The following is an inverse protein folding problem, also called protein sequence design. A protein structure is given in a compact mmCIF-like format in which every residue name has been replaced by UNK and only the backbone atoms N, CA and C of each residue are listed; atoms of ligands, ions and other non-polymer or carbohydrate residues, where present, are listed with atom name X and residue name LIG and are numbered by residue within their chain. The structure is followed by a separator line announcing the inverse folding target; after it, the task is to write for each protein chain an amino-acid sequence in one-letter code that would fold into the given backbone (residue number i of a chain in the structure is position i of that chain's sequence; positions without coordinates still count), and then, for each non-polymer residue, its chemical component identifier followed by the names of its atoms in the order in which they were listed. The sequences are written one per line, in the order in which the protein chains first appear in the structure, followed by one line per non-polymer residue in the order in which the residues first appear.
data_IF_514403001619
#
_entry.id   IF_514403001619
#
_cell.length_a   1.000
_cell.length_b   1.000
_cell.length_c   1.000
_cell.angle_alpha   90.00
_cell.angle_beta   90.00
_cell.angle_gamma   90.00
#
_symmetry.space_group_name_H-M   'P 1'
#
loop_
_entity.id
_entity.type
_entity.pdbx_description
1 polymer ?
#
# COMPACT_ATOMS: atom_id res chain seq x y z
N UNK A 1 -24.06 -2.23 -42.55
CA UNK A 1 -24.49 -2.22 -41.40
C UNK A 1 -23.51 -2.33 -40.22
N UNK A 2 -22.72 -0.94 -40.36
CA UNK A 2 -21.62 -1.42 -38.69
C UNK A 2 -22.04 -1.25 -37.52
N UNK A 3 -21.90 -2.50 -37.07
CA UNK A 3 -22.25 -2.65 -35.78
C UNK A 3 -21.88 -1.55 -34.74
N UNK A 4 -22.45 -1.11 -33.90
CA UNK A 4 -21.71 -0.28 -33.30
C UNK A 4 -21.71 -0.52 -31.76
N UNK A 5 -20.58 -1.64 -30.99
CA UNK A 5 -20.27 -2.18 -30.54
C UNK A 5 -20.16 -0.69 -29.32
N UNK A 6 -21.48 -0.49 -28.56
CA UNK A 6 -21.55 0.11 -27.38
C UNK A 6 -19.74 0.08 -26.79
N UNK A 7 -18.89 0.60 -27.32
CA UNK A 7 -17.76 0.25 -25.94
C UNK A 7 -18.30 1.39 -24.95
N UNK A 8 -18.55 0.31 -23.44
CA UNK A 8 -18.92 1.12 -22.28
C UNK A 8 -17.33 1.36 -21.82
N UNK A 9 -17.47 3.06 -22.22
CA UNK A 9 -16.70 4.07 -21.66
C UNK A 9 -16.03 3.74 -19.99
N UNK A 10 -14.95 3.36 -19.78
CA UNK A 10 -14.33 2.58 -18.67
C UNK A 10 -14.23 4.08 -17.86
N UNK A 11 -14.89 4.04 -16.76
CA UNK A 11 -14.62 4.68 -15.62
C UNK A 11 -13.57 5.42 -15.28
N UNK A 12 -12.69 6.68 -15.40
CA UNK A 12 -11.29 7.23 -15.28
C UNK A 12 -11.29 8.30 -14.24
N UNK A 13 -10.15 8.41 -13.69
CA UNK A 13 -9.91 9.97 -12.70
C UNK A 13 -10.36 11.19 -14.01
N UNK A 14 -11.22 11.96 -13.23
CA UNK A 14 -11.35 13.85 -13.76
C UNK A 14 -10.06 14.24 -13.93
N UNK A 15 -9.18 14.29 -12.67
CA UNK A 15 -8.33 14.99 -12.44
C UNK A 15 -6.96 14.59 -12.01
N UNK A 16 -5.88 15.12 -12.94
CA UNK A 16 -4.46 14.68 -12.18
C UNK A 16 -4.29 14.69 -11.13
N UNK A 17 -4.59 15.35 -10.09
CA UNK A 17 -4.88 15.60 -8.74
C UNK A 17 -5.52 14.31 -7.78
N UNK A 18 -6.58 14.31 -8.27
CA UNK A 18 -7.60 12.93 -8.38
C UNK A 18 -6.92 11.72 -8.56
N UNK A 19 -6.21 11.90 -9.62
CA UNK A 19 -5.18 10.65 -9.77
C UNK A 19 -4.51 10.23 -8.96
N UNK A 20 -3.27 11.43 -8.68
CA UNK A 20 -2.12 10.85 -7.69
C UNK A 20 -2.60 10.89 -6.15
N UNK A 21 -3.76 11.40 -5.88
CA UNK A 21 -4.07 11.34 -4.45
C UNK A 21 -4.57 9.94 -4.54
N UNK A 22 -5.41 9.21 -5.16
CA UNK A 22 -5.89 7.96 -5.34
C UNK A 22 -4.99 7.06 -5.42
N UNK A 23 -3.39 7.32 -6.01
CA UNK A 23 -2.26 6.52 -6.44
C UNK A 23 -1.40 6.78 -4.29
N UNK A 24 -1.72 7.67 -3.60
CA UNK A 24 -1.21 8.38 -2.47
C UNK A 24 -1.65 6.92 -1.51
N UNK A 25 -3.10 7.59 -1.55
CA UNK A 25 -4.07 6.91 -1.00
C UNK A 25 -3.67 5.01 -1.02
N UNK A 26 -3.61 4.50 -2.27
CA UNK A 26 -3.27 2.97 -2.51
C UNK A 26 -1.69 2.85 -2.05
N UNK A 27 -0.67 4.17 -1.62
CA UNK A 27 0.70 3.51 -1.46
C UNK A 27 1.34 3.59 0.33
N UNK A 28 0.23 5.05 0.46
CA UNK A 28 -0.01 5.33 1.89
C UNK A 28 -1.00 4.37 3.03
N UNK A 29 -0.46 2.91 3.37
CA UNK A 29 -1.37 2.14 4.16
C UNK A 29 -0.25 1.84 5.09
N UNK A 30 -1.06 0.85 5.97
CA UNK A 30 -0.47 0.05 7.37
C UNK A 30 1.27 -0.10 7.06
N UNK A 31 1.53 -0.11 5.53
CA UNK A 31 3.47 -0.39 5.73
C UNK A 31 4.11 0.60 5.94
N UNK A 32 3.29 1.98 5.96
CA UNK A 32 4.06 3.39 6.20
C UNK A 32 3.40 4.03 7.62
N UNK A 33 2.29 3.27 8.39
CA UNK A 33 2.33 3.61 9.81
C UNK A 33 2.65 2.69 10.42
N UNK A 34 2.58 1.58 10.22
CA UNK A 34 3.07 0.47 11.91
C UNK A 34 4.02 0.05 10.96
N UNK A 35 4.47 -0.33 10.00
CA UNK A 35 5.74 -1.42 9.19
C UNK A 35 6.85 -0.22 9.52
N UNK A 36 6.73 0.25 8.51
CA UNK A 36 8.04 1.32 8.50
C UNK A 36 8.51 2.16 9.32
N UNK A 37 7.82 2.35 11.09
CA UNK A 37 8.42 2.88 12.20
C UNK A 37 9.12 1.97 12.67
N UNK A 38 8.25 0.45 12.75
CA UNK A 38 9.28 -0.83 12.97
C UNK A 38 10.82 -0.89 12.21
N UNK A 39 10.92 -1.02 11.30
CA UNK A 39 12.35 -1.04 10.44
C UNK A 39 12.72 0.00 11.03
N UNK A 40 12.41 1.68 10.40
CA UNK A 40 13.52 2.65 11.38
C UNK A 40 14.10 1.63 12.47
N UNK A 41 13.38 1.82 13.47
CA UNK A 41 13.98 1.11 14.86
C UNK A 41 14.67 0.15 15.10
N UNK A 42 14.32 -1.07 14.48
CA UNK A 42 15.07 -2.28 14.35
C UNK A 42 16.55 -2.29 13.79
N UNK A 43 16.55 -1.03 12.49
CA UNK A 43 17.46 -1.12 11.70
C UNK A 43 18.32 0.36 11.74
N UNK A 44 18.36 0.77 13.26
CA UNK A 44 19.06 2.18 13.31
C UNK A 44 18.89 3.67 12.81
N UNK A 45 17.94 4.03 12.83
CA UNK A 45 17.57 5.54 11.96
C UNK A 45 18.10 5.82 10.78
N UNK A 46 19.01 6.58 10.63
CA UNK A 46 19.50 7.15 9.05
C UNK A 46 20.00 6.01 8.40
N UNK A 47 20.29 4.92 9.39
CA UNK A 47 21.41 3.57 9.23
C UNK A 47 20.07 2.99 7.90
N UNK A 48 18.75 2.91 8.40
CA UNK A 48 18.06 1.94 7.26
C UNK A 48 17.44 3.76 6.45
N UNK A 49 17.07 4.55 7.05
CA UNK A 49 16.96 5.77 6.14
C UNK A 49 17.18 6.00 4.80
N UNK A 50 18.73 6.07 4.84
CA UNK A 50 19.25 5.98 3.48
C UNK A 50 19.35 4.95 2.70
N UNK A 51 19.47 3.91 2.81
CA UNK A 51 19.45 2.84 1.73
C UNK A 51 17.90 2.58 1.14
N UNK A 52 16.35 3.41 2.40
CA UNK A 52 15.52 3.24 2.25
C UNK A 52 15.01 4.30 0.93
N UNK A 53 15.75 5.19 1.10
CA UNK A 53 15.31 6.57 0.06
C UNK A 53 16.24 6.04 -1.28
N UNK A 54 17.13 5.31 -0.94
CA UNK A 54 18.23 5.02 -2.46
C UNK A 54 16.96 3.85 -3.01
N UNK A 55 16.58 2.71 -2.40
CA UNK A 55 15.72 2.10 -3.13
C UNK A 55 14.13 2.28 -3.37
N UNK A 56 13.45 3.65 -2.59
CA UNK A 56 12.27 4.29 -3.25
C UNK A 56 12.69 5.17 -4.37
N UNK A 57 13.78 5.88 -4.50
CA UNK A 57 13.91 6.60 -5.74
C UNK A 57 14.20 5.20 -7.08
N UNK A 58 15.05 4.16 -6.58
CA UNK A 58 15.27 3.25 -7.22
C UNK A 58 13.85 2.39 -8.16
N UNK A 59 13.17 1.94 -7.10
CA UNK A 59 11.67 1.22 -7.39
C UNK A 59 10.61 2.44 -8.30
N UNK A 60 10.77 3.66 -7.85
CA UNK A 60 10.03 4.91 -8.08
C UNK A 60 10.01 5.09 -9.76
N UNK A 61 11.24 5.43 -10.04
CA UNK A 61 11.80 5.90 -11.50
C UNK A 61 11.94 4.68 -12.25
N UNK A 62 11.06 3.24 -11.78
CA UNK A 62 11.65 2.25 -12.39
C UNK A 62 10.04 1.41 -12.35
N UNK A 63 9.98 0.97 -11.37
CA UNK A 63 8.50 -0.66 -11.31
C UNK A 63 7.35 0.74 -11.46
N UNK A 64 7.29 1.80 -10.84
CA UNK A 64 5.87 2.70 -10.22
C UNK A 64 5.72 3.03 -11.87
N UNK A 65 6.72 3.99 -12.67
CA UNK A 65 6.64 4.43 -13.95
C UNK A 65 6.22 2.78 -15.32
N UNK A 66 6.94 1.77 -14.73
CA UNK A 66 6.56 0.91 -15.54
C UNK A 66 5.06 -0.16 -15.73
N UNK A 67 4.93 0.04 -14.37
CA UNK A 67 3.51 -0.39 -14.17
C UNK A 67 2.20 0.73 -14.85
N UNK A 68 2.27 1.81 -14.63
CA UNK A 68 1.10 3.13 -14.89
C UNK A 68 1.46 3.07 -16.40
N UNK A 69 2.59 2.56 -17.16
CA UNK A 69 2.83 2.66 -18.36
C UNK A 69 1.95 1.53 -19.01
N UNK A 70 2.33 0.24 -18.65
CA UNK A 70 1.35 -1.13 -18.58
C UNK A 70 0.28 -0.62 -18.80
N UNK A 71 -0.15 -0.47 -17.52
CA UNK A 71 -1.67 -0.22 -17.10
C UNK A 71 -2.25 0.72 -18.58
N UNK A 72 -1.85 2.04 -18.77
CA UNK A 72 -1.83 3.37 -19.30
C UNK A 72 -1.85 2.58 -20.97
N UNK A 73 -1.07 1.88 -21.56
CA UNK A 73 -0.89 1.27 -22.94
C UNK A 73 -1.56 0.50 -23.31
N UNK A 74 -2.27 -0.31 -22.48
CA UNK A 74 -3.87 -1.77 -22.81
C UNK A 74 -4.48 -1.15 -22.19
N UNK A 75 -5.18 -0.13 -21.39
CA UNK A 75 -6.32 -0.16 -20.86
C UNK A 75 -6.76 -0.91 -19.96
N UNK A 76 -6.18 -1.78 -19.87
CA UNK A 76 -6.45 -3.13 -18.88
C UNK A 76 -6.35 -3.33 -17.20
N UNK A 77 -6.64 -4.12 -16.63
CA UNK A 77 -6.00 -4.13 -15.35
C UNK A 77 -4.78 -5.84 -16.06
N UNK A 78 -4.53 -6.43 -15.09
CA UNK A 78 -2.94 -6.93 -14.87
C UNK A 78 -3.41 -8.30 -16.15
N UNK A 79 -4.75 -8.77 -16.15
CA UNK A 79 -4.87 -9.37 -17.00
C UNK A 79 -4.93 -9.52 -18.50
N UNK A 80 -5.59 -8.13 -18.55
CA UNK A 80 -5.80 -7.86 -19.90
C UNK A 80 -4.32 -7.13 -20.29
N UNK A 81 -3.44 -6.63 -19.62
CA UNK A 81 -2.22 -6.27 -19.70
C UNK A 81 -1.29 -7.10 -19.93
N UNK A 82 -1.23 -7.98 -19.61
CA UNK A 82 -0.20 -9.06 -19.65
C UNK A 82 -0.66 -10.30 -20.85
N UNK A 83 -2.03 -10.32 -21.67
CA UNK A 83 -2.85 -10.89 -22.33
C UNK A 83 -1.80 -9.90 -23.84
N UNK A 84 -2.11 -8.33 -23.62
CA UNK A 84 -1.51 -7.50 -24.87
C UNK A 84 -0.28 -7.91 -25.13
N UNK A 85 0.66 -7.71 -24.00
CA UNK A 85 1.66 -8.08 -24.53
C UNK A 85 2.45 -9.54 -24.58
N UNK A 86 1.95 -10.28 -24.55
CA UNK A 86 2.01 -12.07 -24.87
C UNK A 86 1.15 -11.56 -26.63
N UNK A 87 0.26 -10.65 -26.59
CA UNK A 87 -0.43 -10.76 -28.10
C UNK A 87 0.80 -10.24 -29.16
N UNK A 88 1.62 -9.58 -28.84
CA UNK A 88 2.54 -8.98 -29.82
C UNK A 88 3.94 -10.11 -30.00
N UNK A 89 3.90 -11.34 -29.51
CA UNK A 89 4.50 -12.55 -29.44
C UNK A 89 3.51 -13.54 -30.14
N UNK A 90 2.56 -13.29 -30.44
CA UNK A 90 1.60 -14.61 -31.52
C UNK A 90 0.60 -15.24 -29.82
N UNK A 91 0.39 -14.68 -28.88
CA UNK A 91 -0.71 -15.57 -27.90
C UNK A 91 -1.05 -14.91 -26.73
N UNK A 92 -2.20 -14.12 -27.05
CA UNK A 92 -2.87 -13.61 -26.24
C UNK A 92 -3.34 -14.25 -24.86
N UNK A 93 -3.50 -15.52 -24.80
CA UNK A 93 -4.25 -16.38 -23.78
C UNK A 93 -3.40 -16.63 -22.43
N UNK A 94 -1.92 -16.78 -22.71
CA UNK A 94 -0.38 -17.05 -22.48
C UNK A 94 -0.50 -15.67 -21.16
N UNK A 95 -0.80 -14.47 -21.96
CA UNK A 95 -0.74 -13.80 -20.63
C UNK A 95 -1.84 -13.51 -19.89
N UNK A 96 -2.79 -13.79 -20.25
CA UNK A 96 -4.07 -13.50 -19.63
C UNK A 96 -4.12 -14.47 -18.34
N UNK A 97 -3.62 -16.01 -18.77
CA UNK A 97 -3.88 -17.01 -17.67
C UNK A 97 -2.58 -16.60 -16.61
N UNK A 98 -1.07 -15.98 -17.24
CA UNK A 98 -0.13 -15.33 -16.10
C UNK A 98 -0.73 -13.87 -15.43
N UNK A 99 -1.46 -12.95 -15.78
CA UNK A 99 -2.12 -12.16 -14.98
C UNK A 99 -3.28 -11.98 -14.07
N UNK A 100 -3.60 -13.73 -14.40
CA UNK A 100 -4.76 -14.42 -13.23
C UNK A 100 -3.76 -14.31 -11.82
N UNK A 101 -2.23 -14.00 -11.97
CA UNK A 101 -1.53 -14.41 -10.33
C UNK A 101 -1.47 -13.31 -9.40
N UNK A 102 -1.31 -11.73 -10.36
CA UNK A 102 -1.51 -10.64 -9.74
C UNK A 102 -2.58 -10.06 -8.94
N UNK A 103 -3.75 -10.42 -9.72
CA UNK A 103 -5.35 -10.43 -9.45
C UNK A 103 -5.36 -10.88 -8.47
N UNK A 104 -5.16 -12.66 -7.98
CA UNK A 104 -4.88 -12.90 -6.55
C UNK A 104 -4.67 -13.00 -5.73
N UNK A 105 -3.21 -12.10 -5.65
CA UNK A 105 -2.54 -11.72 -5.24
C UNK A 105 -3.16 -10.45 -4.58
N UNK A 106 -3.42 -9.29 -4.83
CA UNK A 106 -4.19 -8.52 -4.80
C UNK A 106 -5.37 -9.03 -4.15
N UNK A 107 -6.18 -9.57 -4.85
CA UNK A 107 -7.29 -10.27 -4.09
C UNK A 107 -6.96 -10.93 -2.36
N UNK A 108 -6.21 -11.74 -2.66
CA UNK A 108 -5.61 -12.16 -1.09
C UNK A 108 -5.02 -11.42 0.03
N UNK A 109 -4.46 -10.31 -0.75
CA UNK A 109 -3.82 -9.18 0.07
C UNK A 109 -5.23 -8.19 0.59
N UNK A 110 -5.96 -8.07 0.00
CA UNK A 110 -7.34 -7.13 0.16
C UNK A 110 -8.26 -7.95 1.16
N UNK A 111 -8.15 -9.60 1.21
CA UNK A 111 -8.69 -10.21 1.88
C UNK A 111 -8.12 -10.13 3.86
N UNK A 112 -6.93 -10.45 3.88
CA UNK A 112 -5.87 -10.11 5.35
C UNK A 112 -5.99 -8.47 5.81
N UNK A 113 -5.96 -7.73 4.36
CA UNK A 113 -6.49 -6.03 5.03
C UNK A 113 -7.88 -5.97 5.42
N UNK A 114 -8.95 -6.55 5.01
CA UNK A 114 -10.01 -6.60 5.48
C UNK A 114 -10.23 -7.02 6.86
N UNK A 115 -9.89 -7.83 7.50
CA UNK A 115 -9.68 -8.31 9.02
C UNK A 115 -8.93 -7.37 9.69
N UNK A 116 -7.85 -6.62 9.48
CA UNK A 116 -7.05 -5.41 10.10
C UNK A 116 -8.14 -4.17 10.07
N UNK A 117 -8.97 -4.02 8.92
CA UNK A 117 -9.73 -2.97 8.64
C UNK A 117 -10.74 -3.22 9.90
N UNK A 118 -11.37 -4.37 10.53
CA UNK A 118 -11.76 -4.40 10.91
C UNK A 118 -11.15 -3.82 12.57
N UNK A 119 -10.08 -4.58 12.56
CA UNK A 119 -9.22 -4.10 14.18
C UNK A 119 -9.67 -2.70 14.08
N UNK A 120 -9.03 -1.63 13.14
CA UNK A 120 -9.16 -0.62 13.27
C UNK A 120 -10.25 -0.05 13.16
N UNK A 121 -11.25 -0.04 12.48
CA UNK A 121 -12.86 0.12 12.83
C UNK A 121 -13.21 0.22 14.26
N UNK A 122 -12.79 -0.99 15.18
CA UNK A 122 -13.15 -1.54 16.09
C UNK A 122 -12.49 -0.64 17.02
N UNK A 123 -10.98 0.00 16.67
CA UNK A 123 -10.02 0.71 17.23
C UNK A 123 -10.73 1.91 17.45
N UNK A 124 -10.87 2.98 16.28
CA UNK A 124 -11.62 3.90 15.95
C UNK A 124 -12.68 4.51 17.17
N UNK A 125 -13.71 3.54 17.00
CA UNK A 125 -14.90 3.67 17.47
C UNK A 125 -14.55 3.45 19.62
N UNK A 126 -13.83 2.34 19.86
CA UNK A 126 -13.20 2.59 21.30
C UNK A 126 -12.63 4.01 21.92
N UNK A 127 -11.81 4.26 20.80
CA UNK A 127 -10.91 5.48 20.76
C UNK A 127 -12.04 6.74 21.36
N UNK A 128 -13.10 6.69 20.05
CA UNK A 128 -14.30 7.93 20.24
C UNK A 128 -15.35 7.75 21.68
N UNK A 129 -15.63 6.21 22.07
CA UNK A 129 -16.51 6.63 23.00
C UNK A 129 -15.58 6.51 24.19
N UNK A 130 -14.18 6.79 24.53
CA UNK A 130 -13.43 6.88 25.40
C UNK A 130 -13.23 5.14 26.23
N UNK A 131 -13.23 4.18 25.79
CA UNK A 131 -13.35 2.44 26.24
C UNK A 131 -11.95 2.23 26.26
N UNK A 132 -11.03 3.03 25.12
CA UNK A 132 -10.04 2.63 24.96
C UNK A 132 -8.99 2.98 26.37
N UNK A 133 -9.48 4.68 26.60
CA UNK A 133 -8.72 5.23 27.50
C UNK A 133 -8.78 5.16 28.60
N UNK A 134 -9.80 4.16 29.05
CA UNK A 134 -10.63 3.42 30.43
C UNK A 134 -9.91 2.89 30.51
N UNK A 135 -9.15 1.78 30.01
CA UNK A 135 -8.13 0.51 30.52
C UNK A 135 -7.07 1.09 30.89
N UNK A 136 -6.18 2.19 30.39
CA UNK A 136 -5.17 3.17 31.33
C UNK A 136 -4.32 2.35 30.61
N UNK A 137 -2.76 2.13 31.78
CA UNK A 137 -1.59 1.95 31.35
C UNK A 137 -1.69 0.47 31.56
N UNK A 138 -2.66 -0.08 31.70
CA UNK A 138 -2.62 -1.81 32.24
C UNK A 138 -1.98 -2.44 30.67
N UNK A 139 -1.14 -3.04 30.73
CA UNK A 139 -0.78 -3.73 29.62
C UNK A 139 -1.52 -5.44 28.96
N UNK A 140 -1.83 -5.78 30.60
CA UNK A 140 -2.52 -7.07 30.52
C UNK A 140 -4.22 -7.18 29.86
N UNK A 141 -4.18 -6.11 30.37
CA UNK A 141 -6.19 -5.85 29.87
C UNK A 141 -6.05 -5.02 28.23
N UNK A 142 -4.68 -4.18 27.98
CA UNK A 142 -5.01 -3.74 26.44
C UNK A 142 -4.46 -5.22 25.84
N UNK A 143 -3.72 -6.02 25.92
CA UNK A 143 -3.19 -6.74 25.26
C UNK A 143 -4.42 -8.29 25.49
N UNK A 144 -5.03 -8.34 26.30
CA UNK A 144 -6.48 -9.20 26.54
C UNK A 144 -7.52 -9.02 25.71
N UNK A 145 -7.59 -7.44 25.62
CA UNK A 145 -8.84 -6.84 24.72
C UNK A 145 -7.95 -7.17 22.81
N UNK A 146 -6.81 -6.95 22.71
CA UNK A 146 -6.49 -7.17 21.57
C UNK A 146 -6.95 -8.76 21.02
N UNK A 147 -6.23 -9.55 21.85
CA UNK A 147 -6.27 -11.26 22.03
C UNK A 147 -7.63 -11.06 21.36
N UNK A 148 -9.10 -10.62 22.39
CA UNK A 148 -10.26 -10.83 21.64
C UNK A 148 -10.69 -10.53 20.04
N UNK A 149 -10.36 -8.85 19.97
CA UNK A 149 -10.88 -8.45 18.88
C UNK A 149 -10.10 -8.99 17.62
N UNK A 150 -8.40 -9.47 17.82
CA UNK A 150 -7.53 -10.41 16.82
C UNK A 150 -8.63 -11.35 15.74
N UNK A 151 -9.25 -12.10 16.45
CA UNK A 151 -9.72 -13.45 16.41
C UNK A 151 -11.39 -13.13 16.40
N UNK A 152 -12.14 -12.44 17.23
CA UNK A 152 -13.56 -12.10 17.08
C UNK A 152 -14.02 -10.90 16.90
N UNK A 153 -13.84 -10.50 15.05
CA UNK A 153 -13.96 -8.97 14.88
C UNK A 153 -15.08 -8.54 13.90
N UNK A 154 -16.09 -9.87 13.67
CA UNK A 154 -17.18 -9.87 12.80
C UNK A 154 -17.97 -8.97 12.19
N UNK A 155 -18.44 -7.89 13.15
CA UNK A 155 -19.27 -7.01 12.91
C UNK A 155 -18.13 -5.80 12.69
N UNK A 156 -16.79 -5.83 12.79
CA UNK A 156 -16.49 -4.65 12.10
C UNK A 156 -15.82 -4.88 11.25
N UNK A 157 -15.85 -6.15 10.82
CA UNK A 157 -15.02 -6.51 9.00
C UNK A 157 -16.50 -6.61 8.45
N UNK A 158 -17.65 -6.25 8.84
CA UNK A 158 -18.97 -6.38 8.00
C UNK A 158 -18.87 -4.27 8.02
N UNK A 159 -18.60 -3.75 8.93
CA UNK A 159 -18.45 -2.34 8.85
C UNK A 159 -17.38 -1.50 7.44
N UNK A 160 -16.31 -2.85 7.71
CA UNK A 160 -15.01 -2.34 7.00
C UNK A 160 -15.82 -2.85 5.28
N UNK A 161 -16.19 -3.68 5.08
CA UNK A 161 -16.89 -4.24 4.19
C UNK A 161 -17.92 -3.15 3.07
N UNK A 162 -18.64 -2.67 4.32
CA UNK A 162 -19.55 -1.78 3.83
C UNK A 162 -19.39 -0.54 3.50
N UNK A 163 -18.12 -0.01 4.22
CA UNK A 163 -17.68 1.44 4.34
C UNK A 163 -17.15 1.01 2.66
N UNK A 164 -16.17 0.04 2.35
CA UNK A 164 -15.23 0.13 1.15
C UNK A 164 -16.52 -0.11 -0.13
N UNK A 165 -18.08 -0.80 -0.21
CA UNK A 165 -18.27 -0.69 -0.93
C UNK A 165 -19.28 0.72 -1.32
N UNK A 166 -19.51 0.98 -0.36
CA UNK A 166 -20.16 2.33 -0.68
C UNK A 166 -19.39 3.35 -1.64
N UNK A 167 -18.03 3.15 -1.46
CA UNK A 167 -17.08 4.14 -2.24
C UNK A 167 -16.70 3.38 -3.51
N UNK A 168 -16.89 2.22 -3.74
CA UNK A 168 -15.95 1.53 -4.91
C UNK A 168 -17.36 1.79 -5.65
N UNK A 169 -18.51 1.42 -5.26
CA UNK A 169 -20.06 1.27 -6.34
C UNK A 169 -20.08 2.59 -7.16
N UNK A 170 -19.22 3.11 -6.23
CA UNK A 170 -19.68 4.96 -7.12
C UNK A 170 -18.67 5.43 -8.00
N UNK A 171 -17.52 4.26 -8.56
CA UNK A 171 -16.98 4.50 -9.79
C UNK A 171 -15.99 4.95 -9.00
N UNK A 172 -14.66 5.43 -10.29
CA UNK A 172 -13.15 5.68 -9.32
C UNK A 172 -13.33 7.23 -9.58
N UNK A 173 -14.07 7.57 -10.74
CA UNK A 173 -13.90 9.34 -10.45
C UNK A 173 -14.70 9.95 -9.26
N UNK A 174 -16.19 9.06 -9.06
CA UNK A 174 -17.15 9.27 -8.34
C UNK A 174 -16.97 8.77 -6.86
N UNK A 175 -16.50 7.76 -6.66
CA UNK A 175 -16.35 7.36 -5.04
C UNK A 175 -14.68 7.21 -5.10
N UNK A 176 -13.95 6.49 -5.40
CA UNK A 176 -12.64 6.13 -5.06
C UNK A 176 -11.45 7.67 -5.58
N UNK A 177 -11.97 8.82 -6.05
CA UNK A 177 -11.01 9.72 -6.74
C UNK A 177 -11.51 10.66 -5.62
N UNK A 178 -12.97 10.88 -5.11
CA UNK A 178 -13.29 11.83 -4.26
C UNK A 178 -13.14 11.57 -2.86
N UNK A 179 -13.14 10.18 -2.38
CA UNK A 179 -12.84 9.70 -0.86
C UNK A 179 -11.53 9.76 -0.61
N UNK A 180 -10.47 9.96 -1.66
CA UNK A 180 -8.92 9.94 -1.75
C UNK A 180 -8.49 11.54 -1.41
N UNK A 181 -9.43 12.42 -2.50
CA UNK A 181 -9.21 13.88 -2.31
C UNK A 181 -9.16 14.29 -1.17
N UNK A 182 -10.67 13.99 0.05
CA UNK A 182 -10.50 13.88 1.57
C UNK A 182 -9.67 13.47 2.48
N UNK A 183 -9.63 12.01 2.06
CA UNK A 183 -8.79 11.27 2.97
C UNK A 183 -7.40 11.55 3.10
N UNK A 184 -6.92 11.66 1.99
CA UNK A 184 -5.54 12.17 2.07
C UNK A 184 -5.26 13.33 2.52
N UNK A 185 -5.40 14.41 2.40
CA UNK A 185 -5.27 16.29 3.13
C UNK A 185 -5.11 15.97 4.42
N UNK A 186 -6.63 15.43 4.56
CA UNK A 186 -7.08 15.34 6.22
C UNK A 186 -6.09 14.38 7.17
N UNK A 187 -5.82 13.23 6.32
CA UNK A 187 -4.74 12.64 7.19
C UNK A 187 -3.23 13.19 7.02
N UNK A 188 -2.35 13.60 6.08
CA UNK A 188 -1.46 15.05 6.21
C UNK A 188 -1.61 15.81 7.64
N UNK A 189 -2.70 16.02 7.29
CA UNK A 189 -2.80 17.71 8.32
C UNK A 189 -2.53 16.84 9.72
N UNK A 190 -3.50 16.18 9.55
CA UNK A 190 -3.57 15.33 11.63
C UNK A 190 -1.97 14.69 11.80
N UNK A 191 -1.55 13.96 10.95
CA UNK A 191 -0.17 13.36 11.28
C UNK A 191 0.94 14.80 11.76
N UNK A 192 0.85 15.82 11.03
CA UNK A 192 1.52 16.82 11.03
C UNK A 192 1.18 17.49 12.24
N UNK A 193 -0.06 17.68 12.45
CA UNK A 193 -0.66 18.48 14.00
C UNK A 193 -0.51 17.09 15.01
N UNK A 194 -0.13 15.99 15.04
CA UNK A 194 0.05 15.16 15.94
C UNK A 194 1.83 14.86 16.17
N UNK A 195 2.38 15.04 15.21
CA UNK A 195 3.60 14.92 15.40
C UNK A 195 4.58 16.27 16.12
N UNK A 196 3.82 17.40 15.46
CA UNK A 196 4.14 18.83 16.32
C UNK A 196 3.77 18.41 17.41
N UNK A 197 2.51 18.08 18.37
CA UNK A 197 1.94 17.51 19.59
C UNK A 197 2.63 16.74 20.45
N UNK A 198 3.52 15.53 19.44
CA UNK A 198 4.48 14.40 20.43
C UNK A 198 5.89 15.29 20.55
N UNK A 199 6.37 16.20 19.32
CA UNK A 199 7.69 16.96 19.56
C UNK A 199 7.89 17.68 20.90
N UNK A 200 6.62 18.18 21.54
CA UNK A 200 6.72 18.90 22.75
C UNK A 200 6.73 17.76 24.06
N UNK A 201 6.27 16.63 24.04
CA UNK A 201 6.30 15.44 24.90
C UNK A 201 7.87 15.12 25.70
N UNK A 202 7.75 15.55 27.31
CA UNK A 202 9.11 14.80 27.88
C UNK A 202 9.48 13.48 27.25
N UNK A 203 10.84 13.61 26.99
CA UNK A 203 11.68 11.83 26.56
C UNK A 203 10.93 12.26 25.12
N UNK A 204 10.65 12.81 24.72
CA UNK A 204 10.43 12.62 22.92
C UNK A 204 11.58 12.60 22.05
N UNK A 205 12.40 13.09 22.28
CA UNK A 205 13.47 14.21 21.84
C UNK A 205 14.95 13.20 21.81
N UNK A 206 14.30 12.49 22.79
CA UNK A 206 15.36 10.54 22.82
C UNK A 206 14.87 9.73 21.43
N UNK A 207 13.49 9.84 21.00
CA UNK A 207 13.23 9.38 19.88
C UNK A 207 13.69 10.04 18.24
N UNK A 208 13.50 11.31 18.67
CA UNK A 208 14.40 11.95 17.17
C UNK A 208 15.84 11.95 17.26
N UNK A 209 16.13 12.05 18.43
CA UNK A 209 17.59 11.65 18.35
C UNK A 209 18.27 10.36 17.89
N UNK A 210 16.95 9.44 17.96
CA UNK A 210 17.81 8.00 17.77
C UNK A 210 16.92 7.97 15.96
N UNK A 211 15.96 8.40 15.14
CA UNK A 211 16.10 8.18 14.03
C UNK A 211 16.95 9.17 13.10
N UNK A 212 17.47 10.55 13.79
CA UNK A 212 18.63 10.70 13.27
C UNK A 212 19.73 10.24 13.29
N UNK A 213 20.25 9.15 14.50
CA UNK A 213 21.53 8.33 14.96
C UNK A 213 21.63 7.79 13.43
N UNK A 214 22.95 7.78 12.78
CA UNK A 214 23.59 6.85 11.84
C UNK A 214 24.83 6.22 12.34
N UNK A 215 24.91 5.00 12.08
CA UNK A 215 25.66 3.88 12.26
C UNK A 215 26.23 3.37 10.87
N UNK A 216 27.73 4.36 10.62
CA UNK A 216 28.53 3.92 9.51
C UNK A 216 28.82 2.25 9.16
N UNK A 217 28.85 1.68 9.86
CA UNK A 217 28.85 0.09 10.50
C UNK A 217 27.66 -0.69 10.17
N UNK A 218 27.23 -0.21 10.16
CA UNK A 218 25.10 -0.56 10.06
C UNK A 218 25.34 -0.55 8.29
N UNK A 219 25.61 0.35 7.56
CA UNK A 219 25.11 0.53 6.42
C UNK A 219 26.19 -1.00 5.63
N UNK A 220 27.45 -1.21 6.19
CA UNK A 220 28.39 -2.49 5.19
C UNK A 220 27.22 -3.86 5.81
N UNK A 221 26.23 -3.62 6.35
CA UNK A 221 25.23 -5.10 6.56
C UNK A 221 24.45 -5.16 5.36
N UNK A 222 24.44 -5.89 4.70
CA UNK A 222 23.78 -6.51 3.41
C UNK A 222 22.15 -6.51 3.88
N UNK A 223 21.72 -6.92 5.34
CA UNK A 223 20.72 -6.66 5.94
C UNK A 223 19.68 -5.97 5.93
N UNK A 224 20.09 -4.76 6.13
CA UNK A 224 20.17 -3.47 6.28
C UNK A 224 19.31 -2.84 4.84
N UNK A 225 20.14 -3.32 3.61
CA UNK A 225 19.84 -2.81 2.15
C UNK A 225 18.36 -3.67 1.78
N UNK A 226 18.70 -5.11 2.77
CA UNK A 226 17.50 -6.47 1.82
C UNK A 226 16.06 -5.73 2.49
N UNK A 227 15.88 -4.98 3.60
CA UNK A 227 14.74 -4.78 4.93
C UNK A 227 14.41 -3.52 4.16
N UNK A 228 15.50 -3.07 3.40
CA UNK A 228 15.44 -1.19 2.84
C UNK A 228 14.60 -1.50 1.92
N UNK A 229 14.53 -2.03 0.98
CA UNK A 229 14.12 -2.59 -0.37
C UNK A 229 12.83 -3.37 -0.21
N UNK A 230 12.75 -4.17 0.23
CA UNK A 230 11.43 -4.95 0.76
C UNK A 230 10.68 -3.76 1.35
N UNK A 231 11.25 -3.35 1.90
CA UNK A 231 9.67 -1.84 2.96
C UNK A 231 9.88 -0.98 1.98
N UNK A 232 10.55 -0.03 0.43
CA UNK A 232 10.27 0.33 -0.43
C UNK A 232 9.41 -0.11 -1.00
N UNK A 233 9.84 -1.30 -1.26
CA UNK A 233 9.32 -1.85 -2.35
C UNK A 233 7.69 -2.21 -2.47
N UNK A 234 7.25 -2.76 -0.97
CA UNK A 234 5.78 -2.73 -0.66
C UNK A 234 5.42 -1.17 -0.30
N UNK A 235 5.93 -0.22 0.05
CA UNK A 235 5.03 1.45 0.70
C UNK A 235 5.00 1.26 -0.55
N UNK A 236 5.86 1.47 -2.24
CA UNK A 236 5.50 1.73 -3.37
C UNK A 236 3.87 1.46 -3.84
N UNK A 237 3.51 0.09 -3.35
CA UNK A 237 2.48 -0.56 -3.94
C UNK A 237 2.72 -1.17 -5.41
N UNK A 238 4.18 -1.53 -6.05
CA UNK A 238 4.13 -2.45 -6.82
C UNK A 238 4.28 -3.87 -6.32
N UNK A 239 4.25 -4.56 -5.27
CA UNK A 239 4.38 -5.56 -4.76
C UNK A 239 1.92 -6.19 -5.14
N UNK A 240 1.79 -5.30 -5.43
CA UNK A 240 0.25 -5.75 -5.69
C UNK A 240 0.10 -5.14 -6.63
N UNK A 241 0.20 -5.20 -7.88
CA UNK A 241 -0.03 -4.46 -8.96
C UNK A 241 -1.46 -3.35 -9.15
N UNK A 242 -1.15 -2.71 -8.04
CA UNK A 242 -2.60 -1.35 -7.70
C UNK A 242 -1.94 0.02 -8.54
N UNK A 243 -0.68 -0.47 -9.25
CA UNK A 243 -0.28 0.88 -10.17
C UNK A 243 -0.49 0.30 -11.78
N UNK A 244 -0.88 -1.16 -11.75
CA UNK A 244 -1.35 -1.20 -12.93
C UNK A 244 -2.62 -1.08 -13.39
N UNK A 245 -3.83 -1.19 -12.12
CA UNK A 245 -5.05 -0.91 -12.13
C UNK A 245 -5.28 0.90 -12.64
N UNK A 246 -4.28 1.11 -11.59
CA UNK A 246 -4.70 2.86 -11.56
C UNK A 246 -3.90 3.50 -12.85
N UNK A 247 -2.65 3.30 -13.83
CA UNK A 247 -2.38 3.38 -14.65
C UNK A 247 -3.21 3.04 -16.18
N UNK A 248 -4.22 1.81 -16.03
CA UNK A 248 -5.35 1.85 -16.80
C UNK A 248 -5.91 2.80 -17.23
N UNK A 249 -6.17 3.78 -15.96
CA UNK A 249 -7.76 4.96 -15.89
C UNK A 249 -6.82 6.06 -16.52
N UNK A 250 -5.43 6.02 -16.79
CA UNK A 250 -4.96 7.27 -17.56
C UNK A 250 -5.39 7.82 -18.88
N UNK A 251 -5.29 8.83 -18.93
CA UNK A 251 -5.49 9.39 -20.36
C UNK A 251 -3.57 8.91 -20.96
N UNK A 252 -3.56 9.41 -22.42
CA UNK A 252 -2.42 8.77 -22.81
C UNK A 252 -1.24 10.50 -22.79
N UNK A 253 -2.20 11.37 -22.49
CA UNK A 253 -1.29 12.96 -22.33
C UNK A 253 -0.51 13.15 -20.97
N UNK A 254 -0.62 12.01 -20.07
CA UNK A 254 -0.16 11.87 -18.68
C UNK A 254 1.29 11.93 -18.26
N UNK A 255 1.66 13.00 -17.71
CA UNK A 255 3.21 12.70 -17.28
C UNK A 255 3.15 11.32 -16.28
N UNK A 256 3.44 10.24 -17.04
CA UNK A 256 3.77 8.88 -16.16
C UNK A 256 5.05 9.44 -15.10
N UNK A 257 6.30 9.63 -15.69
CA UNK A 257 7.45 9.73 -14.05
C UNK A 257 7.03 10.78 -13.40
N UNK A 258 6.69 12.29 -14.18
CA UNK A 258 6.10 12.83 -13.17
C UNK A 258 5.00 12.46 -11.96
N UNK A 259 4.30 11.87 -12.46
CA UNK A 259 2.98 11.10 -11.43
C UNK A 259 3.60 10.18 -10.79
N UNK A 260 4.84 9.17 -11.15
CA UNK A 260 5.27 8.45 -10.20
C UNK A 260 6.32 8.72 -9.12
N UNK A 261 7.17 9.90 -9.35
CA UNK A 261 7.53 10.58 -8.76
C UNK A 261 6.98 11.50 -7.70
N UNK A 262 5.82 11.98 -7.71
CA UNK A 262 4.86 12.55 -7.14
C UNK A 262 4.66 11.73 -5.73
N UNK A 263 3.77 10.20 -6.26
CA UNK A 263 3.85 9.11 -5.31
C UNK A 263 4.16 8.71 -4.96
N UNK A 264 6.00 8.44 -5.00
CA UNK A 264 6.61 8.12 -4.24
C UNK A 264 7.55 9.26 -3.55
N UNK A 265 6.93 10.73 -3.41
CA UNK A 265 7.36 11.55 -2.42
C UNK A 265 6.50 11.61 -1.28
N UNK A 266 5.43 11.64 -1.78
CA UNK A 266 4.24 11.65 -0.45
C UNK A 266 4.31 10.37 -0.02
N UNK A 267 4.33 9.28 -0.47
CA UNK A 267 4.35 7.72 0.10
C UNK A 267 5.22 8.30 1.35
N UNK A 268 6.80 8.56 0.50
CA UNK A 268 7.35 8.92 1.74
C UNK A 268 7.87 9.69 2.70
N UNK A 269 6.83 10.89 2.38
CA UNK A 269 6.46 11.46 3.78
C UNK A 269 5.54 11.31 4.85
N UNK A 270 4.99 10.28 4.15
CA UNK A 270 3.68 9.63 4.86
C UNK A 270 4.32 8.95 5.67
N UNK A 271 5.15 7.61 5.54
CA UNK A 271 6.19 6.96 6.59
C UNK A 271 6.89 7.97 6.85
N UNK A 272 7.84 8.80 6.52
CA UNK A 272 8.56 9.43 7.64
C UNK A 272 7.58 10.24 8.77
N UNK A 273 6.19 10.76 8.17
CA UNK A 273 5.46 11.25 9.60
C UNK A 273 4.85 10.67 10.54
N UNK A 274 4.37 9.35 9.60
CA UNK A 274 4.35 8.45 11.14
C UNK A 274 5.49 7.85 11.46
N UNK A 275 6.40 7.58 11.38
CA UNK A 275 7.93 7.43 11.74
C UNK A 275 8.12 8.41 13.12
N UNK A 276 7.99 9.58 12.42
CA UNK A 276 8.47 11.24 13.19
C UNK A 276 7.15 11.15 14.43
N UNK A 277 6.11 10.22 14.36
CA UNK A 277 4.82 10.34 15.17
C UNK A 277 4.65 9.10 16.07
N UNK A 278 4.97 8.31 15.87
CA UNK A 278 5.75 6.55 16.42
C UNK A 278 6.47 6.60 17.18
N UNK A 279 8.09 6.48 16.91
CA UNK A 279 9.28 6.42 17.77
C UNK A 279 9.28 7.38 18.68
N UNK A 280 9.00 8.62 18.42
CA UNK A 280 8.98 9.78 19.60
C UNK A 280 8.15 9.48 20.70
N UNK A 281 6.84 9.03 20.40
CA UNK A 281 5.69 8.54 21.11
C UNK A 281 6.27 7.38 21.83
N UNK A 282 6.67 6.49 21.45
CA UNK A 282 7.36 5.37 22.15
C UNK A 282 7.98 5.98 23.12
N UNK A 283 9.47 6.48 22.59
CA UNK A 283 10.66 7.29 23.35
C UNK A 283 9.86 8.07 24.70
N UNK A 284 9.00 8.82 24.32
CA UNK A 284 7.98 9.63 25.87
C UNK A 284 7.28 8.84 26.37
N UNK A 285 6.83 7.55 26.17
CA UNK A 285 5.88 6.58 26.90
C UNK A 285 7.06 5.32 27.89
N UNK A 286 8.46 5.06 27.49
CA UNK A 286 9.28 4.73 28.02
C UNK A 286 9.58 2.46 27.17
N UNK A 287 8.37 3.27 26.49
CA UNK A 287 8.16 1.76 25.51
C UNK A 287 9.58 1.00 24.33
N UNK A 288 9.80 -0.27 24.56
CA UNK A 288 11.05 -0.65 23.78
C UNK A 288 10.25 -0.31 22.26
N UNK A 289 11.76 0.14 21.51
CA UNK A 289 11.55 0.54 20.01
C UNK A 289 11.64 -0.56 19.23
N UNK A 290 11.86 -1.90 20.36
CA UNK A 290 11.94 -3.15 18.92
C UNK A 290 10.88 -3.77 18.88
N UNK A 291 9.82 -3.50 19.44
CA UNK A 291 8.52 -4.35 19.75
C UNK A 291 7.88 -4.03 17.41
N UNK A 292 7.46 -5.18 17.24
CA UNK A 292 6.71 -4.75 16.40
C UNK A 292 5.46 -5.85 15.69
N UNK A 293 5.50 -5.80 14.25
CA UNK A 293 3.80 -6.45 14.26
C UNK A 293 2.74 -5.80 15.02
N UNK A 294 1.52 -6.58 14.47
CA UNK A 294 0.22 -5.57 14.89
C UNK A 294 0.34 -5.13 16.26
N UNK A 295 0.92 -6.20 17.15
CA UNK A 295 1.18 -5.81 18.87
C UNK A 295 1.71 -4.52 18.92
N UNK A 296 2.38 -4.17 18.23
CA UNK A 296 3.05 -2.24 18.34
C UNK A 296 2.11 -1.17 18.30
N UNK A 297 0.94 -1.48 17.35
CA UNK A 297 -0.13 -0.06 17.34
C UNK A 297 -1.31 -0.39 17.85
N UNK A 298 -1.90 -2.38 18.22
CA UNK A 298 -2.98 -2.34 19.60
C UNK A 298 -3.04 -2.31 20.98
N UNK A 299 -1.40 -2.52 21.35
CA UNK A 299 -1.02 -2.76 22.30
C UNK A 299 -0.50 -1.68 22.86
N UNK A 300 0.91 -1.47 22.27
CA UNK A 300 1.98 -0.86 23.52
C UNK A 300 1.55 0.56 22.71
N UNK A 301 1.19 1.08 21.58
CA UNK A 301 0.96 2.63 21.55
C UNK A 301 -0.03 3.07 21.88
N UNK A 302 -0.92 2.07 22.00
CA UNK A 302 -2.44 2.26 22.73
C UNK A 302 -1.73 2.05 24.22
N UNK A 303 -0.87 1.70 24.83
CA UNK A 303 -0.84 1.78 26.47
C UNK A 303 0.06 3.14 26.14
N UNK A 304 1.05 3.70 25.51
CA UNK A 304 1.52 4.61 25.56
C UNK A 304 0.65 6.17 25.37
N UNK A 305 -0.61 5.96 24.33
CA UNK A 305 -1.78 7.11 24.07
C UNK A 305 -2.45 7.22 25.67
N UNK A 306 -2.44 6.09 26.12
CA UNK A 306 -3.41 6.30 27.50
C UNK A 306 -2.73 6.76 28.63
N UNK A 307 -1.20 6.95 28.49
CA UNK A 307 -0.71 7.71 29.35
C UNK A 307 -0.19 9.05 29.14
N UNK A 308 -0.42 9.34 28.11
CA UNK A 308 -0.05 10.83 27.51
C UNK A 308 -0.82 11.69 27.93
N UNK A 309 -0.76 13.41 28.48
CA UNK A 309 -1.32 14.34 28.32
C UNK A 309 -2.56 14.11 27.24
N UNK A 310 -3.76 14.63 27.42
CA UNK A 310 -5.11 14.34 26.29
C UNK A 310 -4.48 13.34 25.48
N UNK A 311 -4.43 11.97 26.08
CA UNK A 311 -3.96 10.84 25.50
C UNK A 311 -5.21 10.32 24.44
N UNK A 312 -6.17 10.78 25.20
CA UNK A 312 -8.06 10.27 24.67
C UNK A 312 -7.90 10.94 23.32
N UNK A 313 -7.80 12.32 22.98
CA UNK A 313 -8.18 13.20 22.35
C UNK A 313 -6.77 12.67 21.01
N UNK A 314 -5.76 12.49 21.08
CA UNK A 314 -4.68 12.23 20.30
C UNK A 314 -4.65 10.76 20.31
N UNK A 315 -5.67 9.86 20.44
CA UNK A 315 -5.55 8.01 20.51
C UNK A 315 -7.06 8.22 19.28
N UNK A 316 -8.02 9.29 19.64
CA UNK A 316 -9.13 9.43 18.35
C UNK A 316 -8.65 10.15 17.01
N UNK A 317 -7.31 10.60 17.33
CA UNK A 317 -7.12 11.42 15.69
C UNK A 317 -6.60 10.08 15.41
N UNK A 318 -5.29 9.95 15.63
CA UNK A 318 -4.60 8.45 15.26
C UNK A 318 -5.26 7.43 14.80
N UNK A 319 -6.21 6.68 15.11
CA UNK A 319 -7.04 6.15 14.93
C UNK A 319 -7.31 6.42 13.53
N UNK A 320 -8.22 8.02 13.49
CA UNK A 320 -8.40 8.13 11.92
C UNK A 320 -7.91 8.17 11.26
N UNK A 321 -6.36 8.44 11.44
CA UNK A 321 -5.58 8.47 10.64
C UNK A 321 -5.40 7.15 9.45
N UNK A 322 -5.09 6.29 10.81
CA UNK A 322 -4.64 5.07 10.33
C UNK A 322 -6.09 4.64 9.36
N UNK A 323 -7.13 4.90 10.42
CA UNK A 323 -8.64 4.49 9.13
C UNK A 323 -8.28 5.10 7.84
N UNK A 324 -8.10 5.92 8.01
CA UNK A 324 -8.38 6.54 6.38
C UNK A 324 -6.99 6.39 5.48
N UNK A 325 -5.75 5.64 6.17
CA UNK A 325 -5.00 4.87 5.20
C UNK A 325 -4.99 3.61 5.22
N UNK A 326 -5.44 2.67 6.11
CA UNK A 326 -6.17 1.61 5.84
C UNK A 326 -7.60 1.51 4.72
N UNK A 327 -8.21 2.40 4.58
CA UNK A 327 -9.58 2.27 3.99
C UNK A 327 -9.10 2.39 2.58
N UNK A 328 -7.97 3.57 2.06
CA UNK A 328 -7.74 3.73 0.90
C UNK A 328 -7.03 3.22 0.02
N UNK A 329 -6.42 2.06 0.79
CA UNK A 329 -5.30 0.72 0.52
C UNK A 329 -6.04 -0.18 0.34
N UNK A 330 -7.73 -0.67 1.21
CA UNK A 330 -7.91 -1.99 1.02
C UNK A 330 -8.91 -1.49 -0.48
N UNK A 331 -9.34 -0.12 -0.63
CA UNK A 331 -9.63 0.35 -1.84
C UNK A 331 -9.46 0.03 -3.05
N UNK A 332 -7.75 0.64 -3.51
CA UNK A 332 -7.01 -0.18 -4.67
C UNK A 332 -6.69 -1.53 -4.88
N UNK A 333 -6.60 -2.46 -3.47
CA UNK A 333 -6.45 -3.67 -3.56
C UNK A 333 -7.99 -4.73 -4.10
N UNK A 334 -9.31 -3.89 -3.84
CA UNK A 334 -10.48 -4.70 -4.38
C UNK A 334 -10.78 -4.46 -5.91
N UNK A 335 -9.64 -3.15 -6.43
CA UNK A 335 -10.51 -2.65 -7.33
C UNK A 335 -9.71 -3.67 -8.52
N UNK A 336 -8.53 -4.23 -8.58
CA UNK A 336 -8.12 -4.91 -9.78
C UNK A 336 -9.19 -6.35 -9.81
N UNK A 337 -9.47 -7.26 -8.76
CA UNK A 337 -10.48 -7.97 -8.90
C UNK A 337 -11.81 -7.23 -9.74
N UNK A 338 -12.13 -6.25 -8.68
CA UNK A 338 -13.23 -5.74 -9.25
C UNK A 338 -13.69 -5.22 -10.86
N UNK A 339 -12.11 -4.91 -11.31
CA UNK A 339 -11.71 -3.91 -12.86
C UNK A 339 -12.23 -5.11 -13.82
N UNK A 340 -11.17 -6.90 -13.25
CA UNK A 340 -11.37 -8.23 -13.51
C UNK A 340 -12.88 -8.25 -14.20
N UNK A 341 -13.61 -8.56 -13.55
CA UNK A 341 -15.12 -9.25 -13.44
C UNK A 341 -15.84 -7.87 -14.68
N UNK A 342 -15.45 -6.77 -14.38
CA UNK A 342 -16.28 -5.29 -15.40
C UNK A 342 -15.38 -5.55 -17.15
N UNK A 343 -14.00 -6.42 -16.71
CA UNK A 343 -13.59 -6.44 -18.13
C UNK A 343 -13.67 -7.41 -18.83
N UNK A 344 -13.76 -8.71 -18.06
CA UNK A 344 -13.87 -10.23 -18.70
C UNK A 344 -15.24 -10.19 -18.88
N UNK A 345 -15.91 -10.36 -17.72
CA UNK A 345 -17.82 -10.77 -17.53
C UNK A 345 -18.14 -9.56 -17.95
N UNK A 346 -18.25 -8.42 -18.11
CA UNK A 346 -18.79 -7.35 -18.76
C UNK A 346 -19.83 -6.88 -18.00
N UNK A 347 -19.58 -7.39 -16.13
CA UNK A 347 -20.38 -7.10 -15.54
C UNK A 347 -20.32 -5.62 -15.13
N UNK A 348 -21.88 -4.70 -15.13
CA UNK A 348 -21.70 -3.27 -14.23
C UNK A 348 -21.34 -3.40 -12.96
N UNK A 349 -20.78 -2.07 -12.41
CA UNK A 349 -19.46 -1.80 -11.33
C UNK A 349 -20.17 -2.54 -10.39
N UNK A 350 -21.18 -1.91 -10.10
CA UNK A 350 -22.18 -2.61 -8.59
C UNK A 350 -22.07 -4.27 -8.42
N UNK A 351 -22.57 -4.84 -9.55
CA UNK A 351 -22.60 -6.32 -9.16
C UNK A 351 -20.84 -6.90 -8.76
N UNK A 352 -20.16 -5.85 -9.91
CA UNK A 352 -19.20 -6.29 -10.00
C UNK A 352 -18.55 -6.27 -8.53
N UNK A 353 -18.50 -5.34 -8.12
CA UNK A 353 -17.92 -4.88 -6.26
C UNK A 353 -18.61 -5.60 -5.29
N UNK A 354 -20.28 -5.56 -5.46
CA UNK A 354 -20.73 -7.20 -4.39
C UNK A 354 -20.01 -8.20 -4.54
N UNK A 355 -20.06 -8.69 -5.94
CA UNK A 355 -19.79 -10.13 -5.58
C UNK A 355 -18.23 -10.14 -5.00
N UNK A 356 -17.15 -9.35 -5.06
CA UNK A 356 -15.88 -9.39 -4.94
C UNK A 356 -16.17 -8.79 -3.54
N UNK A 357 -16.42 -8.29 -2.88
CA UNK A 357 -16.50 -7.63 -1.35
C UNK A 357 -17.07 -8.57 -0.32
N UNK A 358 -18.11 -9.49 -1.34
CA UNK A 358 -18.98 -10.69 -0.78
C UNK A 358 -17.88 -12.06 -0.17
N UNK A 359 -17.05 -12.10 -1.49
CA UNK A 359 -16.19 -13.06 -1.68
C UNK A 359 -15.25 -12.70 -0.58
N UNK A 360 -14.45 -11.55 -0.28
CA UNK A 360 -13.89 -11.09 0.35
C UNK A 360 -13.91 -11.18 1.62
N UNK A 361 -15.16 -10.72 2.15
CA UNK A 361 -16.11 -10.54 3.72
C UNK A 361 -16.06 -11.81 4.09
N UNK A 362 -16.66 -13.26 3.25
CA UNK A 362 -16.86 -14.52 3.14
C UNK A 362 -15.31 -15.12 3.55
N UNK A 363 -14.16 -14.95 2.96
CA UNK A 363 -12.80 -15.33 2.93
C UNK A 363 -12.08 -15.06 4.66
N UNK A 364 -12.41 -13.64 4.86
CA UNK A 364 -11.78 -12.57 5.99
C UNK A 364 -12.17 -12.80 7.41
N UNK A 365 -13.81 -13.05 7.07
CA UNK A 365 -14.34 -14.19 8.41
C UNK A 365 -13.49 -15.46 8.78
N UNK A 366 -13.31 -16.39 7.74
CA UNK A 366 -12.73 -17.85 7.60
C UNK A 366 -11.15 -17.40 8.39
N UNK A 367 -10.58 -16.58 7.67
CA UNK A 367 -8.53 -16.28 7.77
C UNK A 367 -8.82 -15.64 9.32
N UNK A 368 -9.51 -15.16 10.29
CA UNK A 368 -9.11 -14.38 11.28
C UNK A 368 -8.30 -15.05 11.73
N UNK A 369 -8.08 -16.04 12.25
CA UNK A 369 -7.66 -17.18 13.52
C UNK A 369 -5.88 -17.17 12.27
N UNK A 370 -5.91 -16.68 11.50
CA UNK A 370 -4.76 -16.85 10.74
C UNK A 370 -4.04 -15.93 9.56
N UNK A 371 -4.48 -14.47 10.25
CA UNK A 371 -4.16 -13.56 9.36
C UNK A 371 -3.28 -13.68 9.48
N UNK A 372 -2.07 -13.57 10.36
CA UNK A 372 -0.95 -13.26 10.34
C UNK A 372 -0.07 -13.92 8.92
N UNK A 373 -0.47 -15.80 9.28
CA UNK A 373 0.32 -16.36 8.44
C UNK A 373 -0.08 -15.90 6.94
N UNK A 374 -1.46 -15.70 6.69
CA UNK A 374 -2.19 -15.69 5.75
C UNK A 374 -1.78 -14.10 5.27
N UNK A 375 -1.22 -13.32 5.57
CA UNK A 375 -0.68 -12.28 5.17
C UNK A 375 0.86 -12.31 4.80
N UNK A 376 1.37 -13.57 5.39
CA UNK A 376 3.39 -13.62 4.68
C UNK A 376 3.17 -13.92 4.23
N UNK A 377 2.36 -15.48 3.45
CA UNK A 377 2.35 -15.74 2.34
C UNK A 377 2.17 -15.12 1.26
N UNK A 378 1.51 -14.27 1.34
CA UNK A 378 0.88 -13.23 0.19
C UNK A 378 1.42 -12.29 -0.18
N UNK A 379 2.47 -11.69 1.00
CA UNK A 379 3.58 -10.81 1.21
C UNK A 379 4.48 -10.88 0.71
N UNK A 380 4.95 -12.60 0.84
CA UNK A 380 6.21 -12.99 0.95
C UNK A 380 6.57 -13.60 -0.53
N UNK A 381 5.23 -14.02 -0.61
CA UNK A 381 5.44 -14.98 -2.13
C UNK A 381 4.74 -14.33 -3.41
N UNK A 382 3.31 -14.01 -3.36
CA UNK A 382 2.37 -13.86 -4.41
C UNK A 382 2.52 -12.57 -4.82
N UNK A 383 2.76 -11.00 -4.23
CA UNK A 383 2.86 -9.65 -4.62
C UNK A 383 4.39 -9.38 -5.02
N UNK A 384 5.40 -10.00 -4.58
CA UNK A 384 6.44 -9.96 -5.45
C UNK A 384 6.94 -10.51 -6.68
N UNK A 385 6.15 -11.74 -6.68
CA UNK A 385 6.03 -12.43 -7.78
C UNK A 385 5.19 -11.40 -9.14
N UNK A 386 4.05 -11.26 -8.32
CA UNK A 386 2.85 -10.41 -9.53
C UNK A 386 3.82 -9.00 -9.80
N UNK A 387 4.91 -8.61 -9.14
CA UNK A 387 5.62 -7.24 -9.42
C UNK A 387 6.33 -7.77 -10.44
N UNK A 388 7.09 -9.17 -10.22
CA UNK A 388 8.20 -9.57 -11.31
C UNK A 388 7.89 -9.76 -12.65
N UNK A 389 6.66 -10.57 -12.55
CA UNK A 389 5.45 -11.21 -13.23
C UNK A 389 5.38 -10.04 -14.32
N UNK A 390 4.49 -8.56 -14.48
CA UNK A 390 4.45 -7.32 -14.58
C UNK A 390 5.92 -7.01 -15.05
N UNK A 391 6.96 -6.58 -14.20
CA UNK A 391 8.60 -6.02 -15.42
C UNK A 391 8.78 -7.11 -16.73
N UNK A 392 8.51 -8.39 -15.98
CA UNK A 392 8.96 -9.59 -17.41
C UNK A 392 7.71 -9.37 -18.12
N UNK A 393 6.85 -9.13 -18.38
CA UNK A 393 5.58 -8.77 -19.88
C UNK A 393 5.82 -7.68 -20.21
N UNK A 394 6.40 -6.11 -19.59
CA UNK A 394 6.67 -5.07 -20.12
C UNK A 394 7.72 -4.65 -21.04
N UNK A 395 9.10 -4.82 -19.96
CA UNK A 395 10.58 -4.68 -20.31
C UNK A 395 10.88 -5.66 -21.28
N UNK A 396 10.22 -7.10 -21.07
CA UNK A 396 10.91 -8.92 -21.38
C UNK A 396 9.86 -8.95 -22.69
N UNK A 397 8.91 -8.85 -22.18
CA UNK A 397 8.22 -9.42 -23.49
C UNK A 397 7.36 -8.63 -24.41
N UNK A 398 6.80 -7.30 -24.51
CA UNK A 398 6.73 -6.19 -24.96
C UNK A 398 7.86 -5.75 -25.89
N UNK A 399 8.83 -5.51 -25.21
CA UNK A 399 10.02 -4.99 -25.71
C UNK A 399 10.16 -3.49 -25.71
N UNK A 400 11.59 -2.89 -26.19
CA UNK A 400 11.80 -1.88 -25.96
C UNK A 400 11.06 -0.58 -26.54
N UNK A 401 10.97 -0.61 -28.25
CA UNK A 401 9.90 0.38 -28.61
C UNK A 401 8.71 0.52 -28.18
N UNK A 402 7.66 -0.82 -27.52
CA UNK A 402 6.60 -0.13 -26.62
C UNK A 402 6.55 -0.06 -26.08
N UNK A 403 7.66 -0.10 -24.81
CA UNK A 403 8.03 0.26 -23.39
C UNK A 403 8.12 2.08 -23.64
N UNK A 404 9.16 2.23 -25.13
CA UNK A 404 9.79 3.76 -24.70
C UNK A 404 8.58 4.88 -25.42
N UNK A 405 7.76 4.37 -26.27
CA UNK A 405 7.00 5.01 -27.35
C UNK A 405 5.75 5.45 -25.85
N UNK A 406 5.52 4.10 -24.81
CA UNK A 406 4.26 4.50 -24.16
C UNK A 406 4.96 4.79 -22.92
N UNK A 407 6.11 5.06 -22.29
CA UNK A 407 6.66 6.14 -21.34
C UNK A 407 6.83 6.81 -21.68
N UNK A 408 7.03 7.71 -23.20
CA UNK A 408 7.38 8.81 -23.74
C UNK A 408 6.10 9.43 -24.10
N UNK A 409 4.93 9.21 -24.57
CA UNK A 409 3.85 9.51 -24.35
C UNK A 409 2.94 10.13 -23.65
N UNK A 410 3.01 11.82 -23.88
CA UNK A 410 2.56 12.54 -23.20
C UNK A 410 3.72 13.54 -21.99
N UNK A 411 5.22 12.78 -22.75
CA UNK A 411 6.42 13.90 -22.29
C UNK A 411 6.47 15.00 -23.11
N UNK A 412 6.91 16.55 -22.76
CA UNK A 412 7.66 17.10 -23.75
C UNK A 412 9.08 16.82 -24.00
N UNK A 413 10.00 16.17 -23.04
CA UNK A 413 11.06 15.58 -23.70
C UNK A 413 11.32 13.89 -23.31
N UNK A 414 11.85 13.31 -24.11
CA UNK A 414 11.59 11.93 -23.85
C UNK A 414 12.71 11.07 -22.93
N UNK A 415 12.06 10.26 -22.06
CA UNK A 415 12.86 9.89 -20.83
C UNK A 415 14.47 9.43 -21.51
N UNK A 416 14.94 9.28 -20.31
CA UNK A 416 16.88 9.31 -20.61
C UNK A 416 16.82 7.77 -20.73
N UNK A 417 18.42 7.76 -21.52
CA UNK A 417 18.05 6.25 -21.93
C UNK A 417 18.85 5.26 -21.10
N UNK A 418 19.32 5.68 -20.06
CA UNK A 418 19.04 5.09 -18.17
C UNK A 418 17.97 4.38 -18.05
N UNK A 419 16.16 4.70 -18.44
CA UNK A 419 15.54 4.10 -18.04
C UNK A 419 15.24 3.03 -17.98
N UNK A 420 15.22 1.99 -19.82
CA UNK A 420 14.74 0.96 -20.25
C UNK A 420 16.08 0.05 -19.10
N UNK A 421 17.34 0.14 -19.50
CA UNK A 421 17.92 -0.88 -18.95
C UNK A 421 17.86 -0.78 -17.44
N UNK A 422 17.75 0.06 -17.03
CA UNK A 422 17.57 0.09 -15.19
C UNK A 422 16.47 -0.76 -14.87
N UNK A 423 14.98 -0.45 -15.90
CA UNK A 423 14.43 -0.90 -15.30
C UNK A 423 14.27 -2.56 -15.69
N UNK A 424 14.62 -2.73 -17.18
CA UNK A 424 14.73 -4.23 -17.49
C UNK A 424 15.86 -5.37 -16.65
N UNK A 425 16.76 -4.64 -16.21
CA UNK A 425 18.05 -5.25 -15.46
C UNK A 425 17.50 -5.95 -14.14
N UNK A 426 17.80 -3.99 -13.92
CA UNK A 426 18.11 -3.77 -12.20
C UNK A 426 17.10 -4.16 -11.55
N UNK A 427 15.81 -3.46 -11.87
CA UNK A 427 14.49 -3.61 -11.28
C UNK A 427 13.68 -4.69 -11.35
N UNK A 428 14.33 -6.17 -12.68
CA UNK A 428 13.73 -7.43 -12.64
C UNK A 428 14.40 -8.15 -11.58
N UNK A 429 16.06 -7.57 -11.63
CA UNK A 429 16.72 -8.62 -10.81
C UNK A 429 16.86 -8.60 -9.25
N UNK A 430 16.69 -7.15 -8.76
CA UNK A 430 15.64 -6.79 -7.39
C UNK A 430 14.29 -7.49 -7.35
N UNK A 431 13.07 -7.49 -8.00
CA UNK A 431 12.31 -8.50 -7.67
C UNK A 431 12.73 -9.86 -7.48
N UNK A 432 13.24 -10.45 -8.22
CA UNK A 432 13.81 -11.38 -8.16
C UNK A 432 14.63 -11.99 -6.27
N UNK A 433 15.38 -11.13 -5.82
CA UNK A 433 15.75 -10.61 -4.91
C UNK A 433 15.06 -10.95 -3.83
N UNK A 434 13.71 -10.07 -4.31
CA UNK A 434 13.04 -9.92 -3.04
C UNK A 434 12.10 -10.73 -2.57
N UNK A 435 11.68 -11.61 -4.09
CA UNK A 435 11.37 -12.96 -3.42
C UNK A 435 12.19 -13.92 -3.12
N UNK A 436 13.15 -14.29 -3.50
CA UNK A 436 14.02 -15.08 -2.90
C UNK A 436 14.55 -14.87 -1.26
N UNK A 437 15.04 -13.84 -0.98
CA UNK A 437 15.67 -13.43 0.56
C UNK A 437 14.16 -13.23 1.31
N UNK A 438 12.75 -12.77 0.55
CA UNK A 438 11.65 -13.47 1.35
C UNK A 438 11.35 -14.33 1.92
N UNK A 439 11.68 -15.23 0.79
CA UNK A 439 11.38 -16.88 1.19
C UNK A 439 12.38 -17.59 2.06
N UNK A 440 13.60 -16.92 1.89
CA UNK A 440 14.32 -17.18 3.13
C UNK A 440 14.55 -16.86 4.38
N UNK A 441 14.25 -15.58 4.63
CA UNK A 441 13.99 -14.68 5.63
C UNK A 441 12.34 -14.80 6.74
N UNK A 442 11.85 -15.06 5.77
CA UNK A 442 10.18 -15.52 6.59
C UNK A 442 10.00 -14.10 6.50
N UNK A 443 10.15 -13.11 5.37
CA UNK A 443 9.53 -11.80 4.87
C UNK A 443 11.04 -10.75 5.30
N UNK A 444 10.74 -9.57 4.26
CA UNK A 444 12.03 -8.43 3.80
C UNK A 444 10.93 -7.33 4.46
N UNK A 445 10.60 -7.46 4.59
CA UNK A 445 10.13 -6.00 5.63
C UNK A 445 8.03 -5.98 5.89
#
# INVERSE_FOLDING_TARGET
MADKQATTQRDGFKSKWGFILACIGSAVGMGNIWRFPIMVSLWGGMTFLIPYFICVILIGSTGVIGEFALGRATGAGPIGAFGKCTELRGNRKIGEAIGFIPVLGSMALAIGYTVVMGWIFKYTAIAITGDMHAMGQDMAAIGGHFDIVAISTLPWIIVAIVASFAIMAMGVSGGIEKANKVMMPVLFFLFVGLGIYIAFLPGASAGYKYIFTLDPKGLANPMVWIFAFGQAFFSLSVAGNGSVIYGSYLPKNENLPGSARNVAIFDTLAALLAAFVIIPAMAAGGAPLEKGGPGLMFVWLVNVLNGMPGGRIIGVIFFVCVLFAGLSSIINLYEAPVATLQDNLKLKRVPATAIILVIGCVIAILIQKITSEWMDVVSIYICPLGALLAGIMFFWVAGKKFVLDEVNDGLQKPIGGWFYPLAKYVYCILCIVALVAGAALGGIG
#
